data_IF_550326157917
#
_entry.id   IF_550326157917
#
_cell.length_a   1.000
_cell.length_b   1.000
_cell.length_c   1.000
_cell.angle_alpha   90.00
_cell.angle_beta   90.00
_cell.angle_gamma   90.00
#
_symmetry.space_group_name_H-M   'P 1'
#
loop_
_entity.id
_entity.type
_entity.pdbx_description
1 polymer ?
#
# COMPACT_ATOMS: atom_id res chain seq x y z
N UNK A 1 48.68 11.81 -41.44
CA UNK A 1 48.04 11.11 -41.87
C UNK A 1 48.16 9.46 -41.24
N UNK A 2 49.13 8.99 -40.83
CA UNK A 2 49.00 7.77 -39.93
C UNK A 2 48.89 7.81 -38.63
N UNK A 3 49.22 9.03 -37.70
CA UNK A 3 48.87 8.94 -36.51
C UNK A 3 47.15 9.68 -36.01
N UNK A 4 46.91 10.12 -37.41
CA UNK A 4 45.36 10.94 -37.10
C UNK A 4 44.54 9.44 -37.30
N UNK A 5 45.03 8.42 -37.84
CA UNK A 5 44.24 7.27 -37.93
C UNK A 5 44.15 6.24 -36.68
N UNK A 6 45.18 6.32 -36.45
CA UNK A 6 45.69 5.21 -34.98
C UNK A 6 44.44 6.33 -33.77
N UNK A 7 44.48 7.65 -34.09
CA UNK A 7 43.78 8.19 -33.03
C UNK A 7 42.25 8.51 -32.95
N UNK A 8 42.08 8.21 -34.59
CA UNK A 8 40.65 7.81 -34.75
C UNK A 8 40.05 6.19 -34.23
N UNK A 9 41.03 5.61 -34.93
CA UNK A 9 40.68 4.36 -34.25
C UNK A 9 40.46 3.78 -32.61
N UNK A 10 41.71 4.43 -31.94
CA UNK A 10 41.51 4.17 -30.80
C UNK A 10 40.08 4.84 -29.87
N UNK A 11 39.71 6.08 -30.80
CA UNK A 11 38.74 6.68 -29.71
C UNK A 11 37.37 6.37 -30.29
N UNK A 12 37.35 5.31 -31.52
CA UNK A 12 36.10 4.36 -32.20
C UNK A 12 35.90 3.50 -31.26
N UNK A 13 37.25 3.15 -30.59
CA UNK A 13 37.22 1.23 -29.53
C UNK A 13 36.45 2.10 -27.94
N UNK A 14 37.44 3.22 -27.57
CA UNK A 14 36.67 3.80 -26.61
C UNK A 14 35.23 4.14 -26.61
N UNK A 15 34.52 4.80 -27.55
CA UNK A 15 33.13 4.83 -28.05
C UNK A 15 32.38 3.48 -27.88
N UNK A 16 32.95 2.37 -28.61
CA UNK A 16 31.87 1.22 -28.72
C UNK A 16 32.25 0.16 -26.83
N UNK A 17 32.98 0.47 -26.71
CA UNK A 17 33.48 -0.42 -24.94
C UNK A 17 32.18 0.84 -23.70
N UNK A 18 32.59 2.09 -24.08
CA UNK A 18 31.63 2.85 -23.36
C UNK A 18 30.09 2.50 -23.76
N UNK A 19 29.96 2.37 -24.97
CA UNK A 19 28.23 2.28 -25.43
C UNK A 19 27.94 0.65 -24.66
N UNK A 20 29.15 -0.44 -24.93
CA UNK A 20 28.77 -1.52 -24.55
C UNK A 20 28.08 -1.51 -23.04
N UNK A 21 29.15 -0.81 -22.08
CA UNK A 21 28.65 -0.51 -20.65
C UNK A 21 27.22 0.06 -20.33
N UNK A 22 27.17 1.15 -21.02
CA UNK A 22 25.50 1.40 -21.13
C UNK A 22 24.65 0.96 -20.79
N UNK A 23 24.88 -0.07 -22.33
CA UNK A 23 23.53 -0.79 -22.62
C UNK A 23 23.99 -2.48 -21.74
N UNK A 24 24.92 -2.87 -21.25
CA UNK A 24 24.69 -3.73 -19.87
C UNK A 24 24.06 -3.36 -18.66
N UNK A 25 24.43 -1.87 -18.76
CA UNK A 25 23.90 -0.88 -17.29
C UNK A 25 22.54 -0.94 -17.33
N UNK A 26 21.94 -0.71 -18.71
CA UNK A 26 20.22 -0.76 -18.86
C UNK A 26 19.64 -1.86 -18.92
N UNK A 27 20.28 -2.93 -19.44
CA UNK A 27 19.65 -4.50 -19.60
C UNK A 27 19.28 -5.06 -18.03
N UNK A 28 20.61 -4.54 -16.97
CA UNK A 28 20.36 -5.06 -15.80
C UNK A 28 19.68 -4.32 -14.95
N UNK A 29 19.09 -3.28 -15.10
CA UNK A 29 18.31 -2.10 -14.59
C UNK A 29 16.69 -2.89 -14.82
N UNK A 30 16.95 -3.30 -16.57
CA UNK A 30 15.14 -3.21 -17.30
C UNK A 30 15.04 -4.83 -15.97
N UNK A 31 16.18 -5.48 -16.26
CA UNK A 31 15.83 -6.88 -15.49
C UNK A 31 14.97 -6.73 -14.25
N UNK A 32 16.10 -5.99 -13.15
CA UNK A 32 15.70 -5.73 -12.14
C UNK A 32 14.14 -4.88 -11.79
N UNK A 33 13.91 -4.07 -12.50
CA UNK A 33 12.29 -3.78 -12.68
C UNK A 33 11.56 -4.54 -13.26
N UNK A 34 11.81 -5.84 -14.00
CA UNK A 34 10.93 -6.18 -14.51
C UNK A 34 10.17 -7.08 -13.37
N UNK A 35 11.96 -8.04 -12.60
CA UNK A 35 11.24 -8.58 -11.10
C UNK A 35 10.58 -7.91 -10.25
N UNK A 36 11.06 -6.65 -10.19
CA UNK A 36 10.00 -6.15 -9.08
C UNK A 36 8.34 -5.46 -9.65
N UNK A 37 8.14 -5.20 -10.16
CA UNK A 37 6.88 -5.02 -10.93
C UNK A 37 5.96 -6.42 -10.76
N UNK A 38 6.69 -7.68 -11.32
CA UNK A 38 6.39 -9.16 -11.04
C UNK A 38 6.31 -9.09 -9.59
N UNK A 39 7.24 -9.25 -8.35
CA UNK A 39 6.61 -9.11 -7.38
C UNK A 39 5.62 -8.23 -6.59
N UNK A 40 5.10 -6.60 -6.85
CA UNK A 40 4.27 -6.27 -6.75
C UNK A 40 2.82 -6.49 -7.45
N UNK A 41 3.25 -7.00 -8.59
CA UNK A 41 1.74 -7.44 -8.90
C UNK A 41 1.41 -8.86 -7.97
N UNK A 42 2.07 -9.79 -7.86
CA UNK A 42 2.02 -11.22 -7.18
C UNK A 42 1.21 -10.47 -5.17
N UNK A 43 1.98 -9.62 -4.97
CA UNK A 43 1.80 -8.90 -3.99
C UNK A 43 0.21 -8.61 -3.75
N UNK A 44 -0.30 -7.81 -4.92
CA UNK A 44 -1.32 -7.46 -4.88
C UNK A 44 -2.55 -8.28 -5.22
N UNK A 45 -2.33 -9.50 -5.53
CA UNK A 45 -3.24 -10.70 -6.34
C UNK A 45 -3.33 -11.53 -4.62
N UNK A 46 -2.04 -11.41 -3.73
CA UNK A 46 -2.51 -12.03 -2.83
C UNK A 46 -3.37 -11.35 -1.64
N UNK A 47 -2.90 -10.07 -1.73
CA UNK A 47 -4.51 -9.74 -0.75
C UNK A 47 -5.73 -9.15 -1.90
N UNK A 48 -5.52 -9.28 -3.05
CA UNK A 48 -6.94 -9.34 -3.56
C UNK A 48 -7.52 -10.54 -3.19
N UNK A 49 -6.96 -11.79 -2.74
CA UNK A 49 -7.20 -13.20 -2.81
C UNK A 49 -7.92 -13.14 -1.61
N UNK A 50 -6.96 -13.01 -0.47
CA UNK A 50 -7.58 -12.36 0.94
C UNK A 50 -8.35 -11.75 1.10
N UNK A 51 -8.74 -10.37 0.70
CA UNK A 51 -9.99 -9.72 0.77
C UNK A 51 -11.07 -10.37 -0.04
N UNK A 52 -11.21 -11.01 -0.95
CA UNK A 52 -12.33 -11.84 -1.46
C UNK A 52 -12.71 -13.00 -0.19
N UNK A 53 -11.65 -13.80 0.45
CA UNK A 53 -12.15 -14.86 0.98
C UNK A 53 -12.80 -14.25 2.24
N UNK A 54 -12.18 -13.04 2.90
CA UNK A 54 -12.82 -12.39 4.12
C UNK A 54 -14.16 -11.82 4.00
N UNK A 55 -14.63 -11.51 2.76
CA UNK A 55 -15.83 -11.03 2.13
C UNK A 55 -16.75 -12.26 2.59
N UNK A 56 -16.63 -12.80 1.61
CA UNK A 56 -17.48 -14.44 1.95
C UNK A 56 -17.36 -15.08 3.17
N UNK A 57 -16.38 -15.05 4.11
CA UNK A 57 -16.41 -15.52 5.13
C UNK A 57 -17.31 -14.40 6.15
N UNK A 58 -17.41 -13.19 5.79
CA UNK A 58 -18.00 -12.05 6.45
C UNK A 58 -19.84 -11.77 5.84
N UNK A 59 -19.96 -12.51 4.76
CA UNK A 59 -21.57 -12.45 4.38
C UNK A 59 -22.05 -13.75 5.10
N UNK A 60 -21.40 -14.77 5.38
CA UNK A 60 -22.31 -15.97 6.60
C UNK A 60 -22.29 -15.61 7.73
N UNK A 61 -21.71 -14.38 8.42
CA UNK A 61 -22.07 -13.96 9.79
C UNK A 61 -22.94 -13.41 10.17
N UNK A 62 -23.85 -13.60 11.50
CA UNK A 62 -24.80 -12.24 11.75
C UNK A 62 -24.47 -11.23 12.09
N UNK A 63 -25.11 -10.33 11.08
CA UNK A 63 -24.57 -8.97 11.31
C UNK A 63 -25.62 -8.10 12.39
N UNK A 64 -24.91 -8.14 13.46
CA UNK A 64 -25.24 -7.30 14.73
C UNK A 64 -25.57 -6.39 14.26
N UNK A 65 -27.06 -6.40 14.49
CA UNK A 65 -28.62 -5.12 13.74
C UNK A 65 -28.23 -3.52 14.97
N UNK A 66 -27.08 -3.48 15.80
CA UNK A 66 -27.31 -2.53 16.57
C UNK A 66 -26.74 -1.33 15.91
N UNK A 67 -27.81 -0.81 16.40
CA UNK A 67 -27.82 1.46 15.61
C UNK A 67 -26.60 1.62 15.56
N UNK A 68 -25.36 1.44 14.66
CA UNK A 68 -24.49 1.97 14.33
C UNK A 68 -24.40 2.72 12.70
N UNK A 69 -23.67 4.15 13.54
CA UNK A 69 -23.80 4.76 11.80
C UNK A 69 -22.74 4.26 10.42
N UNK A 70 -23.61 3.53 9.97
CA UNK A 70 -22.35 3.05 8.80
C UNK A 70 -21.87 4.10 8.38
N UNK A 71 -20.52 3.51 7.69
CA UNK A 71 -19.71 4.00 7.32
C UNK A 71 -19.89 5.03 6.19
N UNK A 72 -20.60 4.77 5.20
CA UNK A 72 -21.52 5.74 4.16
C UNK A 72 -22.10 7.05 4.66
N UNK A 73 -22.52 7.08 5.95
CA UNK A 73 -22.74 8.03 6.48
C UNK A 73 -21.68 9.29 6.74
N UNK A 74 -20.62 8.65 7.54
CA UNK A 74 -19.31 9.44 7.60
C UNK A 74 -18.51 9.74 6.16
N UNK A 75 -18.93 9.81 5.16
CA UNK A 75 -18.44 10.42 4.28
C UNK A 75 -17.90 11.56 4.08
N UNK A 76 -16.92 12.20 4.31
CA UNK A 76 -16.01 13.65 4.08
C UNK A 76 -16.22 14.48 6.11
N UNK A 77 -16.36 13.06 6.66
CA UNK A 77 -16.40 13.53 7.86
C UNK A 77 -15.52 12.27 8.75
N UNK A 78 -14.64 11.62 7.98
CA UNK A 78 -13.69 10.53 8.83
C UNK A 78 -12.45 11.69 8.96
N UNK A 79 -11.71 11.21 9.92
CA UNK A 79 -10.43 11.66 10.54
C UNK A 79 -9.37 10.71 10.37
N UNK A 80 -8.01 11.27 9.56
CA UNK A 80 -6.98 10.46 8.95
C UNK A 80 -7.08 9.62 10.16
N UNK A 81 -6.48 8.01 9.80
CA UNK A 81 -5.98 7.36 10.83
C UNK A 81 -4.61 7.91 11.69
N UNK A 82 -3.67 8.44 11.12
CA UNK A 82 -2.70 9.29 11.45
C UNK A 82 -2.17 10.22 11.22
N UNK A 83 -1.56 10.90 11.85
CA UNK A 83 -1.17 12.32 11.71
C UNK A 83 0.35 12.34 10.45
N UNK A 84 0.27 13.19 9.25
CA UNK A 84 2.10 12.43 8.93
C UNK A 84 1.84 13.70 7.15
N UNK A 85 1.90 12.98 6.39
CA UNK A 85 1.72 13.67 5.27
C UNK A 85 1.79 12.56 3.82
N UNK A 86 0.62 12.93 3.15
CA UNK A 86 0.71 11.42 1.80
C UNK A 86 1.99 12.04 1.12
N UNK A 87 2.79 10.54 0.76
CA UNK A 87 3.53 10.74 -0.51
C UNK A 87 3.06 10.01 -1.07
N UNK A 88 1.95 9.51 -1.71
CA UNK A 88 1.44 8.53 -2.83
C UNK A 88 0.00 8.73 -2.36
N UNK A 89 -0.46 9.05 -3.31
CA UNK A 89 -1.80 9.27 -3.73
C UNK A 89 -2.21 7.66 -4.24
N UNK A 90 -3.74 7.81 -3.73
CA UNK A 90 -4.93 7.00 -5.25
C UNK A 90 -4.66 7.24 -6.07
N UNK A 91 -4.40 5.95 -7.22
CA UNK A 91 -4.21 5.91 -8.70
C UNK A 91 -2.81 6.87 -8.87
N UNK A 92 -2.27 7.03 -8.10
CA UNK A 92 -0.78 7.48 -8.47
C UNK A 92 -0.61 5.96 -9.75
N UNK A 93 0.43 6.20 -10.53
CA UNK A 93 1.20 5.27 -11.74
C UNK A 93 2.77 5.07 -10.36
N UNK A 94 2.82 3.66 -10.44
CA UNK A 94 4.13 3.22 -9.79
C UNK A 94 4.86 3.70 -10.94
N UNK A 95 6.33 4.08 -10.56
CA UNK A 95 7.20 4.75 -11.38
C UNK A 95 8.17 4.00 -12.23
N UNK A 96 6.98 3.52 -13.65
CA UNK A 96 7.38 3.20 -14.63
C UNK A 96 6.41 2.17 -15.29
N UNK A 97 5.10 1.57 -14.67
CA UNK A 97 4.56 0.96 -14.72
C UNK A 97 2.62 1.28 -14.88
N UNK A 98 2.03 0.06 -15.69
CA UNK A 98 0.51 0.14 -15.74
C UNK A 98 -0.15 -0.22 -14.08
N UNK A 99 0.66 -0.06 -13.36
CA UNK A 99 0.07 -0.95 -11.76
C UNK A 99 0.36 0.85 -10.93
N UNK A 100 -1.18 1.06 -10.77
CA UNK A 100 -2.20 1.93 -10.04
C UNK A 100 -2.05 1.49 -8.71
N UNK A 101 -1.77 2.43 -7.81
CA UNK A 101 -1.50 2.43 -6.05
C UNK A 101 -3.05 2.64 -5.61
N UNK A 102 -3.93 1.49 -5.22
CA UNK A 102 -4.90 0.78 -4.53
C UNK A 102 -5.61 1.65 -2.95
N UNK A 103 -4.21 2.54 -2.79
CA UNK A 103 -4.88 3.14 -1.56
C UNK A 103 -3.93 4.66 -1.59
N UNK A 104 -3.57 4.82 -0.57
CA UNK A 104 -2.76 6.11 0.01
C UNK A 104 -1.20 5.23 1.31
N UNK A 105 -0.45 6.41 0.77
CA UNK A 105 0.61 6.03 1.39
C UNK A 105 0.82 6.69 2.36
N UNK A 106 0.74 7.18 3.75
CA UNK A 106 0.92 8.54 4.99
C UNK A 106 2.32 8.20 5.24
N UNK A 107 3.56 9.13 5.07
CA UNK A 107 4.96 9.08 6.01
C UNK A 107 4.39 9.82 7.08
N UNK A 108 4.89 9.20 8.14
CA UNK A 108 4.95 9.02 9.79
C UNK A 108 6.32 8.60 9.97
N UNK A 109 5.85 8.81 11.57
CA UNK A 109 7.57 8.31 12.74
C UNK A 109 7.08 7.15 12.95
N UNK A 110 7.95 6.39 13.20
CA UNK A 110 7.69 4.53 13.27
C UNK A 110 7.22 5.07 15.42
N UNK A 111 6.49 4.18 15.31
CA UNK A 111 5.61 3.94 16.73
C UNK A 111 4.53 5.24 17.14
N UNK A 112 3.96 5.70 15.97
CA UNK A 112 2.90 6.65 15.93
C UNK A 112 1.76 5.76 16.00
N UNK A 113 1.06 5.81 16.83
CA UNK A 113 -0.52 5.31 16.77
C UNK A 113 -1.36 5.61 16.03
N UNK A 114 -2.22 4.17 15.08
CA UNK A 114 -2.67 4.43 14.33
C UNK A 114 -4.55 4.12 14.70
N UNK A 115 -4.97 5.17 14.21
CA UNK A 115 -6.48 5.16 14.79
C UNK A 115 -7.37 4.47 13.55
N UNK A 116 -8.67 3.74 14.22
CA UNK A 116 -9.50 3.39 13.10
C UNK A 116 -10.48 4.36 13.14
N UNK A 117 -10.24 4.14 11.76
CA UNK A 117 -11.20 5.66 10.71
C UNK A 117 -12.90 5.46 11.09
N UNK A 118 -13.37 4.23 11.39
CA UNK A 118 -14.81 3.94 12.15
C UNK A 118 -15.10 2.51 12.93
N UNK A 119 -16.29 2.71 13.99
CA UNK A 119 -16.43 1.01 14.57
C UNK A 119 -16.66 0.38 13.22
N UNK A 120 -15.98 -1.00 13.48
CA UNK A 120 -15.77 -2.29 12.53
C UNK A 120 -15.60 -3.37 13.79
N UNK A 121 -15.56 -4.41 13.36
CA UNK A 121 -14.81 -5.83 13.89
C UNK A 121 -13.70 -5.80 12.70
N UNK A 122 -12.58 -6.48 13.24
CA UNK A 122 -11.21 -6.84 12.79
C UNK A 122 -11.49 -8.35 11.97
N UNK A 123 -10.96 -8.16 11.27
CA UNK A 123 -11.27 -9.05 9.77
C UNK A 123 -10.44 -9.89 9.47
N UNK A 124 -8.92 -9.47 9.80
CA UNK A 124 -7.64 -9.82 9.82
C UNK A 124 -6.54 -9.10 10.25
N UNK A 125 -5.35 -9.78 11.21
CA UNK A 125 -4.62 -8.84 12.20
C UNK A 125 -3.48 -10.09 11.88
N UNK A 126 -2.72 -10.02 11.12
CA UNK A 126 -1.09 -10.82 10.66
C UNK A 126 -0.57 -10.29 9.44
N UNK A 127 0.52 -10.92 9.58
CA UNK A 127 1.64 -10.05 8.24
C UNK A 127 0.96 -10.83 6.68
N UNK A 128 1.38 -9.95 6.01
CA UNK A 128 0.86 -10.33 4.37
C UNK A 128 2.20 -9.48 3.36
N UNK A 129 2.86 -10.31 2.98
CA UNK A 129 3.62 -9.89 2.25
C UNK A 129 3.83 -9.15 1.27
N UNK A 130 4.08 -8.23 1.06
CA UNK A 130 4.03 -6.57 0.58
C UNK A 130 3.41 -5.50 1.09
N UNK A 131 2.71 -6.50 2.40
CA UNK A 131 2.35 -5.29 3.11
C UNK A 131 2.74 -4.87 4.55
N UNK A 132 3.38 -5.48 4.62
CA UNK A 132 3.75 -6.00 6.45
C UNK A 132 3.17 -6.76 7.07
N UNK A 133 2.87 -6.03 8.83
CA UNK A 133 1.74 -6.14 9.41
C UNK A 133 0.81 -5.61 8.92
N UNK A 134 -1.00 -6.08 8.54
CA UNK A 134 -1.91 -5.74 7.88
C UNK A 134 -2.85 -5.79 8.95
N UNK A 135 -3.63 -5.12 9.31
CA UNK A 135 -4.58 -4.84 10.02
C UNK A 135 -5.93 -4.34 8.93
N UNK A 136 -7.12 -5.50 8.79
CA UNK A 136 -7.98 -5.29 8.14
C UNK A 136 -9.76 -4.93 8.96
N UNK A 137 -9.80 -4.30 8.76
CA UNK A 137 -11.33 -4.16 9.56
C UNK A 137 -12.27 -3.56 8.53
N UNK A 138 -13.67 -4.38 9.33
CA UNK A 138 -15.07 -4.76 8.18
C UNK A 138 -16.16 -3.83 9.40
N UNK A 139 -15.92 -2.73 8.52
CA UNK A 139 -17.32 -1.88 9.04
C UNK A 139 -18.86 -2.06 8.43
N UNK A 140 -19.36 -3.10 7.93
CA UNK A 140 -20.73 -3.66 7.33
C UNK A 140 -21.05 -3.42 5.70
N UNK A 141 -22.36 -3.66 5.15
CA UNK A 141 -22.76 -3.17 4.20
C UNK A 141 -21.43 -3.37 3.25
N UNK A 142 -20.42 -3.79 3.25
CA UNK A 142 -19.19 -4.73 2.44
C UNK A 142 -18.07 -3.50 2.43
N UNK A 143 -18.19 -2.50 3.14
CA UNK A 143 -16.85 -1.36 3.37
C UNK A 143 -15.79 -2.24 4.48
N UNK A 144 -14.55 -2.15 4.03
CA UNK A 144 -13.44 -2.40 4.59
C UNK A 144 -12.26 -1.07 4.67
N UNK A 145 -12.23 -1.28 5.77
CA UNK A 145 -10.34 -0.52 5.72
C UNK A 145 -9.05 -1.10 5.99
N UNK A 146 -8.30 -1.04 5.52
CA UNK A 146 -6.98 -1.52 5.56
C UNK A 146 -5.83 -0.60 5.84
N UNK A 147 -5.09 -1.27 7.27
CA UNK A 147 -3.88 -0.67 7.47
C UNK A 147 -2.58 -1.65 7.56
N UNK A 148 -1.73 -0.62 6.49
CA UNK A 148 -0.40 -1.81 6.71
C UNK A 148 0.72 -1.76 6.83
N UNK A 149 1.95 -1.98 6.43
CA UNK A 149 3.22 -1.65 6.92
C UNK A 149 3.24 -0.87 8.74
N UNK A 150 2.39 -1.67 9.13
CA UNK A 150 2.64 -1.15 10.84
C UNK A 150 3.74 -1.95 11.81
N UNK A 151 4.18 -1.20 13.23
CA UNK A 151 5.15 -2.00 13.81
C UNK A 151 4.59 -3.19 14.28
N UNK A 152 3.64 -3.00 14.85
CA UNK A 152 3.02 -3.95 15.74
C UNK A 152 1.53 -3.40 15.52
N UNK A 153 0.48 -4.44 15.62
CA UNK A 153 -0.47 -4.66 15.85
C UNK A 153 -1.24 -5.11 17.39
N UNK A 154 -2.90 -3.93 17.91
CA UNK A 154 -2.84 -4.02 19.12
C UNK A 154 -4.16 -5.05 19.29
N UNK A 155 -5.14 -5.19 18.03
CA UNK A 155 -6.06 -5.83 18.16
C UNK A 155 -5.75 -7.34 17.15
N UNK A 156 -6.68 -8.12 17.60
CA UNK A 156 -7.08 -9.97 17.12
C UNK A 156 -8.31 -9.43 16.65
N UNK A 157 -8.42 -10.79 15.28
CA UNK A 157 -9.34 -11.08 14.46
C UNK A 157 -10.54 -11.40 15.69
N UNK A 158 -11.76 -11.14 15.25
CA UNK A 158 -13.20 -10.87 15.38
C UNK A 158 -13.10 -10.25 16.71
N UNK A 159 -12.49 -9.51 17.26
CA UNK A 159 -12.33 -8.15 18.00
C UNK A 159 -13.36 -6.72 17.25
N UNK A 160 -13.97 -6.10 18.23
CA UNK A 160 -14.74 -4.76 17.58
C UNK A 160 -13.96 -3.51 18.24
N UNK A 161 -13.83 -2.87 17.27
CA UNK A 161 -13.38 -1.50 17.52
C UNK A 161 -14.17 0.31 17.45
N UNK A 162 -14.04 0.83 17.92
CA UNK A 162 -14.51 1.99 17.62
C UNK A 162 -13.63 3.07 17.70
N UNK A 163 -14.58 3.99 16.87
CA UNK A 163 -13.60 5.37 15.87
C UNK A 163 -12.70 5.80 17.00
N UNK A 164 -11.91 5.85 16.42
CA UNK A 164 -10.88 6.58 16.94
C UNK A 164 -9.99 5.92 17.83
N UNK A 165 -10.56 4.78 18.18
CA UNK A 165 -9.23 3.90 18.85
C UNK A 165 -8.42 3.76 18.18
N UNK A 166 -6.53 3.13 19.14
CA UNK A 166 -5.59 2.95 18.83
C UNK A 166 -5.57 1.32 18.47
N UNK A 167 -5.31 1.01 17.22
CA UNK A 167 -5.52 -0.15 16.68
C UNK A 167 -4.34 -1.23 16.55
N UNK A 168 -3.07 0.30 16.21
CA UNK A 168 -1.58 -0.57 15.27
C UNK A 168 -0.54 0.79 16.03
N UNK A 169 0.15 0.70 15.79
CA UNK A 169 1.76 1.72 15.89
C UNK A 169 1.71 1.63 14.05
N UNK A 170 2.26 2.75 13.46
CA UNK A 170 2.90 2.93 12.21
C UNK A 170 4.73 2.50 12.33
N UNK A 171 4.76 2.00 11.23
CA UNK A 171 6.32 1.06 11.12
C UNK A 171 6.55 1.69 9.26
N UNK A 172 7.29 0.19 9.44
CA UNK A 172 8.31 0.40 8.07
C UNK A 172 8.61 -1.24 7.31
N UNK A 173 7.39 -1.92 8.22
CA UNK A 173 7.24 -3.71 7.89
C UNK A 173 7.04 -3.64 6.45
N UNK A 174 7.22 -5.06 5.76
CA UNK A 174 6.92 -5.30 4.48
C UNK A 174 8.15 -4.34 3.32
N UNK A 175 9.28 -4.34 3.88
CA UNK A 175 10.24 -3.79 2.75
C UNK A 175 10.32 -2.43 2.65
N UNK A 176 9.79 -2.00 3.56
CA UNK A 176 9.18 -0.10 3.10
C UNK A 176 10.74 0.25 3.43
N UNK A 177 11.15 1.39 2.81
CA UNK A 177 12.59 2.26 2.96
C UNK A 177 12.04 3.24 3.99
N UNK A 178 10.96 3.48 4.65
CA UNK A 178 10.97 4.60 5.34
C UNK A 178 9.36 4.48 5.89
N UNK A 179 9.55 4.50 7.46
CA UNK A 179 8.47 4.49 8.44
C UNK A 179 6.50 5.08 7.68
N UNK A 180 5.82 4.75 7.56
CA UNK A 180 4.59 5.38 7.51
C UNK A 180 3.56 4.51 7.56
N UNK A 181 2.27 4.81 7.17
CA UNK A 181 0.85 4.08 7.07
C UNK A 181 0.25 3.82 5.66
N UNK A 182 0.34 2.61 5.15
CA UNK A 182 -0.89 2.43 3.79
C UNK A 182 -1.99 2.26 4.61
N UNK A 183 -2.79 2.89 3.62
CA UNK A 183 -4.60 2.94 4.36
C UNK A 183 -5.13 2.85 2.69
N UNK A 184 -5.88 1.78 2.97
CA UNK A 184 -6.86 1.38 1.77
C UNK A 184 -8.34 1.47 2.06
N UNK A 185 -9.00 2.23 1.65
CA UNK A 185 -10.34 1.66 1.59
C UNK A 185 -11.11 0.99 0.22
N UNK A 186 -12.03 -0.26 1.06
CA UNK A 186 -12.84 -1.00 0.19
C UNK A 186 -14.28 -1.23 -0.29
N UNK A 187 -14.72 -1.17 -0.96
CA UNK A 187 -16.05 -1.37 -1.13
C UNK A 187 -16.51 -2.44 -2.03
N UNK A 188 -17.29 -3.70 -1.17
CA UNK A 188 -17.26 -5.17 -1.69
C UNK A 188 -15.76 -5.55 -2.43
N UNK A 189 -15.02 -5.58 -1.89
CA UNK A 189 -14.06 -6.05 -1.94
C UNK A 189 -12.93 -5.35 -3.65
N UNK A 190 -13.23 -4.05 -3.58
CA UNK A 190 -13.37 -3.41 -4.86
C UNK A 190 -12.55 -2.10 -3.88
N UNK A 191 -10.94 -1.93 -4.09
CA UNK A 191 -10.58 -0.45 -4.27
C UNK A 191 -11.13 0.78 -4.21
N UNK A 192 -11.39 2.07 -4.01
CA UNK A 192 -11.69 3.03 -3.58
C UNK A 192 -10.98 4.72 -3.38
N UNK A 193 -11.21 5.76 -4.18
CA UNK A 193 -9.97 6.71 -3.15
C UNK A 193 -10.40 6.90 -2.12
N UNK A 194 -10.08 7.22 -1.19
CA UNK A 194 -10.20 7.43 0.30
C UNK A 194 -9.92 9.12 0.29
N UNK A 195 -9.55 9.97 -0.21
CA UNK A 195 -9.08 11.21 -0.08
C UNK A 195 -10.38 12.20 -0.13
N UNK A 196 -11.99 11.60 -0.55
CA UNK A 196 -12.91 12.73 -0.72
C UNK A 196 -13.73 11.73 0.48
N UNK A 197 -13.43 10.88 1.40
CA UNK A 197 -13.90 10.41 2.68
C UNK A 197 -13.28 11.27 3.85
N UNK A 198 -12.02 12.05 4.26
CA UNK A 198 -11.52 12.52 5.21
C UNK A 198 -11.45 13.91 5.26
N UNK A 199 -11.65 14.63 6.37
CA UNK A 199 -11.47 16.02 6.61
C UNK A 199 -10.36 16.46 6.84
N UNK A 200 -9.85 17.40 5.98
CA UNK A 200 -8.79 17.68 6.08
C UNK A 200 -7.61 17.04 4.96
N UNK A 201 -6.51 17.65 5.56
CA UNK A 201 -5.22 16.68 5.16
C UNK A 201 -4.69 16.01 6.60
N UNK A 202 -3.76 14.90 6.64
CA UNK A 202 -3.49 14.04 7.73
C UNK A 202 -2.55 14.39 8.24
#
# INVERSE_FOLDING_TARGET
MRQEQLDKSASLVEQQDSRRQVMAQLQAQMQSRTTQLGTLQQDQQRLQKLVQSLTLALQEMPQDDTQYTSLRQLKGKLRWPVAGRITRSFGAKEAQGSLQTRGVQIATRAGVDVQAIARGRVAFSDWLRGFGLLLIIDHGEGYMSLYGQNRSLYKEVCEWVDRGETIAAAGDSGGQSAAGLYLELRKNGKPFNPAPWFKGKP
#
